data_IF_082128901039
#
_entry.id   IF_082128901039
#
_cell.length_a   1.000
_cell.length_b   1.000
_cell.length_c   1.000
_cell.angle_alpha   90.00
_cell.angle_beta   90.00
_cell.angle_gamma   90.00
#
_symmetry.space_group_name_H-M   'P 1'
#
loop_
_entity.id
_entity.type
_entity.pdbx_description
1 polymer ?
#
# COMPACT_ATOMS: atom_id res chain seq x y z
N UNK A 1 -9.30 1.13 49.25
CA UNK A 1 -10.38 0.56 48.17
C UNK A 1 -9.52 1.42 47.03
N UNK A 2 -8.68 0.95 45.99
CA UNK A 2 -8.42 -0.25 45.52
C UNK A 2 -9.07 -0.42 44.19
N UNK A 3 -7.99 0.17 43.06
CA UNK A 3 -8.14 -0.23 41.77
C UNK A 3 -7.43 0.44 40.84
N UNK A 4 -5.70 0.40 40.55
CA UNK A 4 -5.29 1.13 39.26
C UNK A 4 -5.92 -0.02 38.37
N UNK A 5 -6.60 0.07 37.42
CA UNK A 5 -6.41 -1.15 36.75
C UNK A 5 -5.49 -0.50 35.01
N UNK A 6 -4.56 -1.26 35.74
CA UNK A 6 -3.64 -1.62 34.48
C UNK A 6 -4.11 -2.82 33.74
N UNK A 7 -4.52 -2.56 32.22
CA UNK A 7 -4.47 -3.71 30.94
C UNK A 7 -3.89 -3.17 30.02
N UNK A 8 -3.22 -3.87 29.26
CA UNK A 8 -2.04 -4.99 29.09
C UNK A 8 -1.23 -4.99 27.68
N UNK A 9 -0.04 -4.96 27.87
CA UNK A 9 1.04 -4.90 26.92
C UNK A 9 1.17 -6.88 26.60
N UNK A 10 0.20 -7.24 25.81
CA UNK A 10 0.17 -8.32 25.35
C UNK A 10 0.41 -8.87 24.15
N UNK A 11 2.31 -8.34 23.44
CA UNK A 11 2.50 -8.75 22.40
C UNK A 11 3.84 -9.61 22.63
N UNK A 12 3.71 -10.82 22.24
CA UNK A 12 5.15 -12.08 22.65
C UNK A 12 6.14 -11.08 21.61
N UNK A 13 7.41 -11.08 22.73
CA UNK A 13 9.05 -10.58 21.80
C UNK A 13 9.18 -11.23 20.70
N UNK A 14 8.50 -10.95 19.56
CA UNK A 14 8.90 -11.08 18.57
C UNK A 14 10.45 -10.95 17.81
N UNK A 15 11.33 -12.12 17.54
CA UNK A 15 12.87 -11.55 17.43
C UNK A 15 12.92 -10.42 16.29
N UNK A 16 13.70 -9.49 16.79
CA UNK A 16 14.16 -8.80 15.45
C UNK A 16 14.57 -9.33 13.68
N UNK A 17 13.95 -8.76 12.95
CA UNK A 17 13.71 -9.56 11.52
C UNK A 17 15.29 -8.99 11.05
N UNK A 18 17.02 -9.35 11.01
CA UNK A 18 17.75 -8.68 10.01
C UNK A 18 17.38 -8.66 8.53
N UNK A 19 17.48 -7.60 7.69
CA UNK A 19 17.56 -7.68 6.60
C UNK A 19 18.69 -6.79 5.58
N UNK A 20 18.82 -7.38 4.36
CA UNK A 20 19.63 -6.76 3.78
C UNK A 20 19.05 -5.90 2.47
N UNK A 21 19.15 -4.46 2.12
CA UNK A 21 19.17 -3.73 0.68
C UNK A 21 19.19 -4.74 -0.27
N UNK A 22 18.60 -4.67 -1.25
CA UNK A 22 19.12 -5.68 -2.30
C UNK A 22 18.92 -3.86 -3.51
N UNK A 23 19.83 -3.90 -4.52
CA UNK A 23 19.64 -2.88 -5.76
C UNK A 23 18.90 -3.47 -6.38
N UNK A 24 17.76 -3.15 -7.54
CA UNK A 24 17.02 -2.84 -8.47
C UNK A 24 17.28 -2.14 -9.56
N UNK A 25 17.06 -2.44 -10.90
CA UNK A 25 17.09 -1.36 -12.21
C UNK A 25 15.59 -1.02 -12.17
N UNK A 26 15.15 -0.18 -12.65
CA UNK A 26 14.38 0.78 -13.15
C UNK A 26 13.46 0.29 -13.39
N UNK A 27 13.08 -1.32 -14.52
CA UNK A 27 12.44 -2.02 -14.90
C UNK A 27 12.12 -2.92 -14.06
N UNK A 28 13.06 -3.71 -13.56
CA UNK A 28 12.30 -4.65 -12.38
C UNK A 28 11.78 -4.28 -10.94
N UNK A 29 11.88 -2.73 -10.83
CA UNK A 29 11.51 -2.18 -9.83
C UNK A 29 10.57 -1.76 -9.94
N UNK A 30 10.03 -0.92 -11.17
CA UNK A 30 8.69 -1.15 -11.54
C UNK A 30 7.53 -1.87 -11.74
N UNK A 31 8.32 -3.67 -12.30
CA UNK A 31 7.39 -4.59 -11.88
C UNK A 31 7.22 -5.10 -11.12
N UNK A 32 7.84 -5.03 -9.75
CA UNK A 32 7.53 -5.37 -8.87
C UNK A 32 6.69 -4.79 -7.65
N UNK A 33 5.34 -4.46 -8.48
CA UNK A 33 4.57 -3.00 -7.68
C UNK A 33 3.63 -3.97 -7.10
N UNK A 34 2.99 -3.84 -5.15
CA UNK A 34 2.04 -4.34 -5.23
C UNK A 34 0.56 -4.21 -5.90
N UNK A 35 0.73 -3.40 -6.79
CA UNK A 35 -0.73 -3.14 -7.67
C UNK A 35 -0.13 -3.95 -9.36
N UNK A 36 -1.18 -5.33 -9.32
CA UNK A 36 -1.30 -5.83 -10.35
C UNK A 36 -1.65 -4.66 -11.56
N UNK A 37 -2.47 -3.96 -11.69
CA UNK A 37 -3.22 -3.13 -12.46
C UNK A 37 -1.71 -1.74 -12.72
N UNK A 38 -1.35 -1.22 -11.95
CA UNK A 38 -0.24 -0.51 -12.04
C UNK A 38 0.91 -1.21 -13.19
N UNK A 39 1.63 -2.75 -12.73
CA UNK A 39 2.71 -3.56 -13.45
C UNK A 39 1.73 -3.37 -14.47
N UNK A 40 0.66 -4.24 -14.73
CA UNK A 40 0.71 -4.52 -16.30
C UNK A 40 0.25 -3.33 -17.07
N UNK A 41 0.00 -2.24 -16.89
CA UNK A 41 0.16 -1.09 -17.27
C UNK A 41 1.63 0.05 -17.71
N UNK A 42 2.63 -0.91 -16.96
CA UNK A 42 4.27 -0.50 -17.45
C UNK A 42 4.21 -1.27 -18.97
N UNK A 43 4.52 -2.45 -19.00
CA UNK A 43 5.11 -3.84 -19.49
C UNK A 43 4.15 -5.15 -19.36
N UNK A 44 4.64 -5.97 -20.31
CA UNK A 44 4.46 -7.61 -19.78
C UNK A 44 2.58 -7.78 -19.81
N UNK A 45 2.04 -6.99 -20.02
CA UNK A 45 0.12 -6.78 -19.50
C UNK A 45 -0.37 -8.08 -19.30
N UNK A 46 0.19 -8.91 -20.81
CA UNK A 46 -0.85 -10.64 -20.31
C UNK A 46 -0.36 -11.43 -19.36
N UNK A 47 1.18 -11.44 -19.21
CA UNK A 47 1.85 -12.03 -18.42
C UNK A 47 1.40 -11.77 -16.77
N UNK A 48 1.54 -10.35 -16.25
CA UNK A 48 0.91 -9.44 -15.36
C UNK A 48 -0.31 -9.89 -14.62
N UNK A 49 -1.30 -10.25 -16.05
CA UNK A 49 -3.04 -10.59 -15.51
C UNK A 49 -2.73 -11.59 -15.14
N UNK A 50 -2.36 -13.19 -15.87
CA UNK A 50 -1.93 -14.04 -15.63
C UNK A 50 -1.44 -14.74 -14.35
N UNK A 51 -0.29 -14.04 -14.02
CA UNK A 51 -0.01 -14.48 -12.37
C UNK A 51 -1.05 -13.65 -11.79
N UNK A 52 -1.31 -12.52 -11.84
CA UNK A 52 -2.21 -12.20 -11.03
C UNK A 52 -3.64 -13.04 -10.39
N UNK A 53 -4.35 -13.52 -11.76
CA UNK A 53 -5.27 -14.09 -11.96
C UNK A 53 -5.10 -15.82 -11.02
N UNK A 54 -3.68 -16.40 -11.13
CA UNK A 54 -3.42 -17.61 -10.73
C UNK A 54 -3.12 -17.61 -9.27
N UNK A 55 -2.58 -16.03 -8.62
CA UNK A 55 -2.40 -15.66 -7.30
C UNK A 55 -3.41 -15.00 -6.69
N UNK A 56 -4.72 -14.84 -7.34
CA UNK A 56 -6.39 -14.08 -6.55
C UNK A 56 -5.35 -12.70 -5.98
N UNK A 57 -4.87 -12.23 -6.79
CA UNK A 57 -4.05 -10.52 -6.41
C UNK A 57 -5.28 -9.86 -6.48
N UNK A 58 -5.67 -9.06 -5.25
CA UNK A 58 -6.75 -8.34 -5.15
C UNK A 58 -5.93 -7.19 -4.87
N UNK A 59 -5.98 -5.98 -6.11
CA UNK A 59 -5.65 -4.58 -5.76
C UNK A 59 -6.67 -3.51 -5.28
N UNK A 60 -6.22 -2.91 -4.16
CA UNK A 60 -7.31 -1.84 -3.28
C UNK A 60 -7.04 -0.72 -4.08
N UNK A 61 -6.11 0.26 -4.80
CA UNK A 61 -6.41 1.33 -5.72
C UNK A 61 -5.77 2.49 -4.84
N UNK A 62 -4.77 1.98 -3.91
CA UNK A 62 -4.31 3.20 -2.93
C UNK A 62 -2.88 3.99 -3.77
N UNK A 63 -2.88 3.50 -4.83
CA UNK A 63 -1.45 4.44 -5.65
C UNK A 63 -2.32 5.42 -6.74
N UNK A 64 -1.09 5.93 -7.06
CA UNK A 64 -1.46 7.15 -7.97
C UNK A 64 -2.49 6.38 -9.26
N UNK A 65 -1.31 5.45 -10.21
CA UNK A 65 -1.49 5.16 -11.27
C UNK A 65 -2.90 3.98 -11.37
N UNK A 66 -3.24 3.74 -10.73
CA UNK A 66 -4.56 2.52 -10.49
C UNK A 66 -5.47 3.82 -10.36
N UNK A 67 -5.77 4.89 -9.43
CA UNK A 67 -6.58 5.63 -9.87
C UNK A 67 -6.74 6.57 -10.62
N UNK A 68 -5.76 6.66 -11.78
CA UNK A 68 -5.66 7.25 -12.54
C UNK A 68 -6.37 6.18 -13.86
N UNK A 69 -6.43 5.35 -13.51
CA UNK A 69 -7.10 4.36 -14.82
C UNK A 69 -8.52 3.89 -14.67
N UNK A 70 -8.89 4.02 -13.13
CA UNK A 70 -10.25 3.98 -13.28
C UNK A 70 -10.56 5.40 -13.33
N UNK A 71 -10.28 6.55 -13.13
CA UNK A 71 -11.05 7.48 -13.72
C UNK A 71 -11.41 8.39 -11.93
N UNK A 72 -10.73 7.49 -10.99
CA UNK A 72 -11.07 7.77 -9.53
C UNK A 72 -10.28 9.10 -9.38
N UNK A 73 -10.65 9.77 -8.17
CA UNK A 73 -9.96 10.87 -7.52
C UNK A 73 -8.48 10.63 -7.05
N UNK A 74 -7.14 10.72 -7.04
CA UNK A 74 -5.69 10.97 -6.84
C UNK A 74 -5.63 10.80 -5.71
N UNK A 75 -4.63 9.97 -4.95
CA UNK A 75 -4.64 10.56 -3.14
C UNK A 75 -3.40 11.06 -3.44
N UNK A 76 -3.24 12.49 -4.20
CA UNK A 76 -2.35 13.45 -4.23
C UNK A 76 -3.01 14.92 -4.49
N UNK A 77 -2.51 16.28 -3.82
CA UNK A 77 -3.24 17.39 -3.88
C UNK A 77 -4.62 17.07 -3.47
N UNK A 78 -5.65 17.78 -3.63
CA UNK A 78 -6.96 17.85 -3.42
C UNK A 78 -7.25 16.80 -3.14
N UNK A 79 -7.32 15.57 -3.65
CA UNK A 79 -7.23 14.52 -3.01
C UNK A 79 -6.69 13.22 -1.56
N UNK A 80 -5.72 14.16 -1.57
CA UNK A 80 -5.02 13.92 0.13
C UNK A 80 -5.50 14.32 1.35
N UNK A 81 -6.60 13.66 1.60
CA UNK A 81 -7.49 13.37 2.63
C UNK A 81 -6.50 13.73 4.48
N UNK A 82 -5.22 13.73 4.34
CA UNK A 82 -4.00 13.34 5.14
C UNK A 82 -3.92 14.51 6.25
N UNK A 83 -3.90 16.12 5.93
CA UNK A 83 -3.51 16.32 6.55
C UNK A 83 -4.48 17.93 7.27
N UNK A 84 -5.88 18.06 6.67
CA UNK A 84 -6.76 19.04 7.40
C UNK A 84 -6.96 18.33 8.64
N UNK A 85 -6.78 18.52 9.63
CA UNK A 85 -7.41 18.88 10.93
C UNK A 85 -9.00 19.72 10.43
N UNK A 86 -9.95 19.47 10.59
CA UNK A 86 -11.67 20.45 10.61
C UNK A 86 -10.71 21.33 11.72
N UNK A 87 -10.33 22.35 11.26
CA UNK A 87 -10.41 23.64 12.04
C UNK A 87 -11.50 23.52 12.59
N UNK A 88 -12.80 23.59 13.65
CA UNK A 88 -13.40 23.96 13.59
C UNK A 88 -13.67 25.54 13.57
N UNK A 89 -14.03 26.24 12.74
CA UNK A 89 -14.30 27.51 12.65
C UNK A 89 -15.42 27.74 13.49
N UNK A 90 -15.28 28.63 14.68
CA UNK A 90 -16.54 29.24 15.46
C UNK A 90 -17.51 30.05 14.51
#
# INVERSE_FOLDING_TARGET
MGGKSKNGMNGAALEAVCYRAVLLGITRASLNTQSFISEASFQETAQVLAKAALRDRIDWFKGLKENVVLGGMIPLGTGFKGLVSPSKQD
#
